data_IF_037393963263
#
_entry.id   IF_037393963263
#
_cell.length_a   1.000
_cell.length_b   1.000
_cell.length_c   1.000
_cell.angle_alpha   90.00
_cell.angle_beta   90.00
_cell.angle_gamma   90.00
#
_symmetry.space_group_name_H-M   'P 1'
#
loop_
_entity.id
_entity.type
_entity.pdbx_description
1 polymer ?
#
# COMPACT_ATOMS: atom_id res chain seq x y z
N UNK A 1 -6.90 -21.93 -2.75
CA UNK A 1 -5.80 -21.20 -2.08
C UNK A 1 -5.15 -22.35 -1.58
N UNK A 2 -3.89 -22.60 -1.72
CA UNK A 2 -2.73 -23.32 -1.14
C UNK A 2 -1.66 -22.54 -0.25
N UNK A 3 -1.45 -22.22 1.12
CA UNK A 3 -0.16 -21.63 1.86
C UNK A 3 0.90 -22.43 1.56
N UNK A 4 2.07 -21.55 1.30
CA UNK A 4 3.11 -22.24 1.56
C UNK A 4 3.88 -21.36 2.49
N UNK A 5 4.30 -22.06 3.36
CA UNK A 5 5.53 -21.59 4.78
C UNK A 5 6.89 -22.16 4.68
N UNK A 6 7.34 -20.96 4.61
CA UNK A 6 8.69 -21.04 4.99
C UNK A 6 9.45 -20.57 6.42
N UNK A 7 10.09 -21.14 7.47
CA UNK A 7 10.12 -21.07 8.67
C UNK A 7 9.08 -20.11 9.51
N UNK A 8 8.04 -20.85 9.28
CA UNK A 8 6.53 -21.05 10.23
C UNK A 8 5.88 -19.54 9.10
N UNK A 9 6.77 -19.07 8.60
CA UNK A 9 6.06 -17.61 8.07
C UNK A 9 5.05 -17.68 6.49
N UNK A 10 4.19 -17.16 6.01
CA UNK A 10 3.60 -17.54 5.15
C UNK A 10 4.42 -15.69 3.95
N UNK A 11 5.40 -16.41 2.89
CA UNK A 11 5.36 -15.51 2.09
C UNK A 11 5.06 -15.78 0.33
N UNK A 12 4.57 -14.63 0.39
CA UNK A 12 4.25 -14.70 -0.88
C UNK A 12 4.71 -12.81 -1.93
N UNK A 13 4.82 -13.59 -3.38
CA UNK A 13 4.77 -11.80 -4.09
C UNK A 13 3.84 -11.47 -3.53
N UNK A 14 4.14 -9.78 -3.62
CA UNK A 14 2.88 -8.95 -3.45
C UNK A 14 2.15 -9.03 -4.93
N UNK A 15 2.21 -9.46 -6.33
CA UNK A 15 1.57 -9.80 -7.80
C UNK A 15 0.76 -10.88 -7.62
N UNK A 16 1.22 -11.80 -6.64
CA UNK A 16 0.40 -13.04 -6.41
C UNK A 16 -0.41 -13.61 -5.10
N UNK A 17 -0.28 -13.01 -4.28
CA UNK A 17 -0.92 -12.66 -3.06
C UNK A 17 -2.52 -12.65 -3.12
N UNK A 18 -3.23 -13.56 -3.05
CA UNK A 18 -4.43 -13.17 -3.32
C UNK A 18 -5.25 -11.61 -2.44
N UNK A 19 -4.88 -11.65 -1.37
CA UNK A 19 -5.01 -10.59 -0.30
C UNK A 19 -4.57 -9.21 -0.32
N UNK A 20 -3.26 -9.43 -1.24
CA UNK A 20 -2.59 -7.98 -0.73
C UNK A 20 -3.10 -7.13 -2.61
N UNK A 21 -3.13 -8.55 -3.63
CA UNK A 21 -3.56 -8.10 -5.01
C UNK A 21 -5.22 -7.25 -4.35
N UNK A 22 -5.82 -8.01 -3.41
CA UNK A 22 -7.37 -7.16 -3.30
C UNK A 22 -6.94 -6.00 -2.73
N UNK A 23 -6.02 -5.59 -1.20
CA UNK A 23 -6.45 -4.67 -0.72
C UNK A 23 -5.34 -3.18 -1.47
N UNK A 24 -3.87 -3.55 -2.55
CA UNK A 24 -3.76 -2.54 -3.00
C UNK A 24 -4.47 -1.91 -4.00
N UNK A 25 -4.87 -2.68 -4.45
CA UNK A 25 -6.42 -2.08 -5.25
C UNK A 25 -7.57 -1.49 -4.36
N UNK A 26 -7.39 -1.36 -3.73
CA UNK A 26 -8.77 -0.98 -2.73
C UNK A 26 -9.81 -1.71 -2.46
N UNK A 27 -9.90 -2.92 -3.36
CA UNK A 27 -11.41 -3.41 -3.37
C UNK A 27 -11.56 -4.10 -2.32
N UNK A 28 -10.35 -4.51 -1.36
CA UNK A 28 -11.16 -4.87 0.05
C UNK A 28 -11.07 -4.11 1.23
N UNK A 29 -10.90 -2.71 0.84
CA UNK A 29 -11.16 -2.25 2.17
C UNK A 29 -12.14 -1.92 2.62
N UNK A 30 -12.28 -1.68 4.15
CA UNK A 30 -13.72 -0.75 4.51
C UNK A 30 -14.24 0.57 4.84
N UNK A 31 -15.32 0.45 4.76
CA UNK A 31 -15.81 1.78 4.28
C UNK A 31 -15.04 2.74 4.78
N UNK A 32 -14.36 2.94 6.04
CA UNK A 32 -13.66 3.91 6.74
C UNK A 32 -12.55 4.27 6.14
N UNK A 33 -12.10 3.70 5.54
CA UNK A 33 -10.62 3.70 4.94
C UNK A 33 -11.31 4.56 3.70
N UNK A 34 -11.97 4.75 3.06
CA UNK A 34 -12.37 5.93 2.15
C UNK A 34 -12.62 7.43 2.36
N UNK A 35 -13.26 6.86 3.67
CA UNK A 35 -13.72 8.24 4.27
C UNK A 35 -13.18 8.96 5.66
N UNK A 36 -11.85 8.40 5.67
CA UNK A 36 -11.14 8.07 6.98
C UNK A 36 -10.45 9.94 7.38
N UNK A 37 -11.33 10.60 8.35
CA UNK A 37 -11.50 11.57 9.07
C UNK A 37 -9.74 12.10 9.38
N UNK A 38 -8.99 11.18 9.59
CA UNK A 38 -7.79 11.34 9.89
C UNK A 38 -6.40 11.44 9.10
N UNK A 39 -7.17 11.62 7.69
CA UNK A 39 -6.17 12.29 6.60
C UNK A 39 -5.97 13.76 6.33
N UNK A 40 -5.50 14.28 7.66
CA UNK A 40 -5.04 15.64 7.55
C UNK A 40 -3.81 15.67 8.40
N UNK A 41 -2.97 16.80 7.87
CA UNK A 41 -1.77 17.19 8.03
C UNK A 41 -1.54 17.36 10.08
N UNK A 42 -2.66 17.93 10.72
CA UNK A 42 -2.74 18.15 11.89
C UNK A 42 -3.62 17.40 12.66
N UNK A 43 -2.79 16.00 13.35
CA UNK A 43 -3.51 14.92 13.70
C UNK A 43 -3.92 14.87 14.80
N UNK A 44 -4.61 14.26 16.03
CA UNK A 44 -4.68 14.28 17.23
C UNK A 44 -3.73 13.32 17.98
N UNK A 45 -3.06 12.80 17.31
CA UNK A 45 -1.49 12.23 18.16
C UNK A 45 -0.91 13.09 18.45
N UNK A 46 0.15 13.01 19.26
CA UNK A 46 1.61 14.05 20.02
C UNK A 46 2.23 13.76 18.65
N UNK A 47 2.69 12.40 17.92
CA UNK A 47 3.90 11.89 17.30
C UNK A 47 2.93 11.27 15.92
N UNK A 48 3.58 11.28 14.65
CA UNK A 48 2.91 10.91 13.49
C UNK A 48 4.43 9.99 12.92
N UNK A 49 4.47 9.05 12.90
CA UNK A 49 5.69 8.26 12.06
C UNK A 49 5.04 7.46 11.15
N UNK A 50 5.98 7.46 10.22
CA UNK A 50 5.75 6.53 8.78
C UNK A 50 6.93 6.46 7.89
N UNK A 51 7.43 5.62 6.58
CA UNK A 51 8.16 5.50 5.83
C UNK A 51 8.46 7.42 5.36
N UNK A 52 9.68 7.70 4.92
CA UNK A 52 10.04 8.71 4.73
C UNK A 52 10.41 8.46 2.98
N UNK A 53 8.94 8.64 2.30
CA UNK A 53 8.69 8.36 1.01
C UNK A 53 9.10 9.45 0.23
N UNK A 54 10.14 9.49 -0.84
CA UNK A 54 11.16 10.49 -1.51
C UNK A 54 12.15 11.25 -0.99
N UNK A 55 12.60 10.67 0.21
CA UNK A 55 13.76 11.17 1.08
C UNK A 55 14.62 11.59 0.32
N UNK A 56 15.34 10.79 -0.86
CA UNK A 56 16.21 11.05 -1.67
C UNK A 56 16.32 11.73 -2.66
N UNK A 57 14.68 12.83 -2.41
CA UNK A 57 14.41 14.27 -3.21
C UNK A 57 14.35 14.80 -2.25
N UNK A 58 14.15 15.01 -1.23
CA UNK A 58 13.32 15.92 -0.59
C UNK A 58 15.08 16.46 0.38
N UNK A 59 15.43 15.26 1.00
CA UNK A 59 16.30 14.65 2.04
C UNK A 59 17.73 14.27 1.70
N UNK A 60 18.13 14.11 0.85
CA UNK A 60 19.68 13.35 -0.38
C UNK A 60 20.11 12.42 0.70
N UNK A 61 20.83 13.69 1.68
CA UNK A 61 21.73 13.04 2.61
C UNK A 61 21.46 12.30 3.62
N UNK A 62 20.04 11.42 4.01
CA UNK A 62 19.58 10.72 4.84
C UNK A 62 19.09 9.82 4.20
N UNK A 63 19.18 9.42 2.98
CA UNK A 63 19.01 8.23 2.18
C UNK A 63 20.16 7.14 2.32
N UNK A 64 20.05 6.39 2.87
CA UNK A 64 20.50 5.12 3.29
C UNK A 64 20.25 3.88 2.40
N UNK A 65 19.67 4.04 1.98
CA UNK A 65 18.74 2.49 1.38
C UNK A 65 18.48 1.18 2.00
N UNK A 66 18.29 1.51 3.75
CA UNK A 66 18.05 0.77 4.07
C UNK A 66 16.21 1.67 4.79
N UNK A 67 16.06 2.85 4.74
CA UNK A 67 14.98 3.54 5.08
C UNK A 67 14.75 4.18 5.93
N UNK A 68 14.48 5.81 5.80
CA UNK A 68 14.11 6.72 6.53
C UNK A 68 13.40 7.15 7.00
N UNK A 69 12.85 7.00 8.48
CA UNK A 69 11.80 7.51 8.97
C UNK A 69 11.34 9.13 8.86
N UNK A 70 10.31 9.34 8.95
CA UNK A 70 9.20 10.95 8.53
C UNK A 70 8.47 10.90 10.22
N UNK A 71 8.79 12.15 10.53
CA UNK A 71 8.24 11.99 11.97
C UNK A 71 7.34 13.58 12.37
N UNK A 72 6.22 13.60 12.29
CA UNK A 72 5.30 14.83 12.46
C UNK A 72 5.23 14.87 14.20
N UNK A 73 5.51 15.86 14.28
CA UNK A 73 4.94 16.20 16.14
C UNK A 73 3.89 17.35 16.07
N UNK A 74 3.02 16.88 15.99
CA UNK A 74 1.37 17.59 16.15
C UNK A 74 1.37 18.28 17.40
N UNK A 75 1.63 18.16 18.65
CA UNK A 75 1.90 18.76 20.32
C UNK A 75 3.10 18.98 20.72
N UNK A 76 3.05 19.86 21.72
CA UNK A 76 3.66 20.03 22.45
C UNK A 76 4.36 18.97 23.50
N UNK A 77 3.42 18.04 23.74
CA UNK A 77 4.12 16.81 24.23
C UNK A 77 4.54 16.15 23.52
N UNK A 78 4.36 15.78 22.05
CA UNK A 78 5.14 15.15 21.17
C UNK A 78 6.73 15.93 20.87
N UNK A 79 6.46 17.25 21.15
CA UNK A 79 8.06 18.05 21.06
C UNK A 79 8.95 17.48 22.23
N UNK A 80 8.07 17.76 23.43
CA UNK A 80 9.16 17.10 25.10
C UNK A 80 9.40 15.91 25.19
N UNK A 81 8.34 14.89 23.93
CA UNK A 81 9.19 13.25 24.22
C UNK A 81 10.02 13.33 22.94
N UNK A 82 10.15 13.92 21.61
CA UNK A 82 10.74 14.16 20.39
C UNK A 82 12.34 14.99 20.93
N UNK A 83 12.31 15.57 22.15
CA UNK A 83 13.37 16.49 22.38
C UNK A 83 14.38 15.44 23.17
N UNK A 84 13.67 15.09 24.12
CA UNK A 84 14.56 13.54 24.90
C UNK A 84 14.76 12.57 24.27
N UNK A 85 14.53 12.11 23.12
CA UNK A 85 15.39 11.10 22.29
C UNK A 85 16.25 11.78 21.42
N UNK A 86 16.34 12.68 21.19
CA UNK A 86 16.88 13.49 19.99
C UNK A 86 18.28 13.35 19.72
N UNK A 87 18.95 13.05 21.29
CA UNK A 87 20.82 13.18 21.47
C UNK A 87 20.80 11.54 20.69
N UNK A 88 19.70 10.77 20.70
CA UNK A 88 20.21 9.28 20.77
C UNK A 88 19.74 8.19 19.27
N UNK A 89 19.43 9.71 18.12
CA UNK A 89 19.26 9.75 17.31
C UNK A 89 19.35 10.33 16.17
N UNK A 90 20.21 9.98 15.07
CA UNK A 90 20.42 10.38 13.87
C UNK A 90 19.15 11.39 13.36
N UNK A 91 18.78 12.65 13.42
CA UNK A 91 17.69 13.55 12.68
C UNK A 91 17.78 14.73 12.02
N UNK A 92 17.29 15.16 11.10
CA UNK A 92 17.53 16.64 10.25
C UNK A 92 15.94 16.97 9.56
N UNK A 93 16.05 18.22 10.38
CA UNK A 93 14.76 18.84 9.91
C UNK A 93 14.31 19.32 8.55
N UNK A 94 13.09 19.30 8.11
CA UNK A 94 12.70 19.56 6.97
C UNK A 94 11.39 20.93 7.46
N UNK A 95 11.71 22.25 6.81
CA UNK A 95 10.96 22.98 7.23
C UNK A 95 9.53 23.18 6.87
N UNK A 96 9.17 22.94 5.93
CA UNK A 96 7.90 23.33 4.97
C UNK A 96 7.59 21.12 5.31
N UNK A 97 6.34 21.05 6.31
CA UNK A 97 5.56 20.01 5.99
C UNK A 97 5.21 19.31 4.61
N UNK A 98 4.58 20.70 3.42
CA UNK A 98 4.28 19.97 2.47
C UNK A 98 5.24 19.20 2.10
N UNK A 99 6.73 19.54 2.26
CA UNK A 99 7.56 19.12 1.10
C UNK A 99 7.82 17.85 1.59
N UNK A 100 7.67 17.62 2.98
CA UNK A 100 8.08 16.24 3.98
C UNK A 100 7.21 15.37 3.45
N UNK A 101 5.77 15.87 3.22
CA UNK A 101 5.04 14.71 2.92
C UNK A 101 4.53 14.49 1.42
N UNK A 102 4.98 14.99 0.55
CA UNK A 102 4.97 15.48 -0.89
C UNK A 102 4.96 13.98 -1.68
N UNK A 103 5.28 12.57 -0.81
CA UNK A 103 5.54 11.48 -1.80
C UNK A 103 4.65 10.73 -0.68
N UNK A 104 3.90 11.31 0.64
CA UNK A 104 3.27 10.45 1.04
C UNK A 104 1.47 10.79 1.01
N UNK A 105 0.86 10.49 -0.10
CA UNK A 105 -0.48 10.84 0.10
C UNK A 105 -1.21 10.22 1.01
N UNK A 106 -0.82 9.46 1.64
CA UNK A 106 -1.92 8.36 2.29
C UNK A 106 -1.91 9.13 4.03
N UNK A 107 -1.25 10.45 4.14
CA UNK A 107 -1.17 11.17 4.96
C UNK A 107 -2.12 11.90 4.78
N UNK A 108 -2.72 12.60 4.20
CA UNK A 108 -4.07 13.45 3.76
C UNK A 108 -4.88 13.19 2.68
N UNK A 109 -4.80 12.06 1.80
CA UNK A 109 -5.95 11.38 1.31
C UNK A 109 -6.54 10.53 1.31
N UNK A 110 -7.44 10.50 1.40
CA UNK A 110 -8.53 8.27 1.71
C UNK A 110 -7.99 7.87 0.62
N UNK A 111 -8.39 6.39 0.51
CA UNK A 111 -8.42 6.06 -0.49
C UNK A 111 -9.36 6.24 -1.30
N UNK A 112 -9.11 5.80 -3.10
CA UNK A 112 -10.54 6.21 -3.44
C UNK A 112 -11.30 4.97 -3.87
N UNK A 113 -12.53 4.61 -3.44
CA UNK A 113 -13.20 3.47 -3.71
C UNK A 113 -13.17 2.63 -5.03
N UNK A 114 -13.31 1.26 -5.03
CA UNK A 114 -12.93 0.30 -6.12
C UNK A 114 -14.14 0.35 -6.64
N UNK A 115 -14.28 0.56 -8.02
CA UNK A 115 -15.99 0.05 -8.32
C UNK A 115 -16.63 -1.17 -8.70
N UNK A 116 -15.46 -1.57 -8.25
CA UNK A 116 -16.01 -3.27 -8.02
C UNK A 116 -16.09 -3.89 -6.84
N UNK A 117 -15.88 -2.98 -5.81
CA UNK A 117 -16.30 -3.31 -4.30
C UNK A 117 -17.73 -4.33 -3.86
N UNK A 118 -18.45 -3.09 -4.42
CA UNK A 118 -20.09 -3.87 -4.22
C UNK A 118 -20.16 -5.00 -4.34
N UNK A 119 -19.69 -5.16 -5.85
CA UNK A 119 -19.89 -7.13 -6.18
C UNK A 119 -19.47 -7.70 -5.54
N UNK A 120 -17.75 -7.25 -5.39
CA UNK A 120 -16.54 -7.97 -4.64
C UNK A 120 -17.54 -8.76 -2.92
N UNK A 121 -17.91 -8.04 -2.33
CA UNK A 121 -18.67 -8.27 -1.18
C UNK A 121 -19.68 -8.74 -1.07
N UNK A 122 -20.38 -8.44 -2.33
CA UNK A 122 -21.75 -9.63 -2.98
C UNK A 122 -21.25 -10.71 -3.20
N UNK A 123 -20.29 -11.29 -3.17
CA UNK A 123 -19.70 -12.86 -3.90
C UNK A 123 -18.67 -13.04 -2.96
N UNK A 124 -18.36 -12.55 -1.48
CA UNK A 124 -17.42 -13.22 -1.13
C UNK A 124 -17.84 -14.64 -0.30
N UNK A 125 -18.92 -14.35 0.14
CA UNK A 125 -19.65 -15.99 0.61
C UNK A 125 -19.75 -16.58 -0.75
N UNK A 126 -19.95 -16.37 -1.73
CA UNK A 126 -20.27 -17.58 -3.01
C UNK A 126 -18.93 -18.07 -3.51
N UNK A 127 -18.09 -17.34 -3.83
CA UNK A 127 -16.85 -17.50 -4.65
C UNK A 127 -15.65 -18.17 -3.48
N UNK A 128 -14.94 -18.77 -4.16
CA UNK A 128 -13.78 -18.90 -3.34
C UNK A 128 -12.62 -17.54 -3.85
N UNK A 129 -11.82 -17.72 -2.48
CA UNK A 129 -11.32 -16.08 -2.28
C UNK A 129 -10.45 -16.06 -3.46
N UNK A 130 -9.46 -16.81 -4.59
CA UNK A 130 -8.12 -16.52 -5.20
C UNK A 130 -9.35 -16.67 -6.55
N UNK A 131 -10.57 -17.02 -6.39
CA UNK A 131 -11.19 -16.06 -7.87
C UNK A 131 -12.37 -15.57 -7.68
N UNK A 132 -12.33 -14.98 -6.44
CA UNK A 132 -13.44 -13.83 -6.05
C UNK A 132 -11.93 -12.76 -6.37
N UNK A 133 -10.87 -12.30 -6.09
CA UNK A 133 -10.04 -11.46 -6.10
C UNK A 133 -9.67 -11.45 -7.87
N UNK A 134 -9.00 -12.60 -8.56
CA UNK A 134 -8.90 -12.74 -9.57
C UNK A 134 -10.01 -12.15 -10.90
N UNK A 135 -11.30 -12.14 -10.27
CA UNK A 135 -12.09 -11.96 -11.02
C UNK A 135 -12.46 -10.37 -10.84
N UNK A 136 -12.33 -9.46 -9.56
CA UNK A 136 -12.56 -8.04 -9.38
C UNK A 136 -11.53 -7.31 -9.47
N UNK A 137 -10.60 -7.84 -9.22
CA UNK A 137 -9.18 -7.10 -8.69
C UNK A 137 -8.39 -6.88 -10.10
N UNK A 138 -8.25 -8.03 -10.55
CA UNK A 138 -7.05 -8.28 -11.84
C UNK A 138 -7.53 -7.88 -12.68
N UNK A 139 -7.01 -6.73 -13.33
CA UNK A 139 -7.21 -5.77 -14.68
C UNK A 139 -5.65 -7.17 -15.53
N UNK A 140 -5.85 -8.15 -16.14
CA UNK A 140 -5.30 -8.35 -16.96
C UNK A 140 -5.32 -7.26 -18.35
N UNK A 141 -4.01 -6.34 -18.33
CA UNK A 141 -3.97 -6.23 -19.80
C UNK A 141 -4.51 -7.02 -21.25
N UNK A 142 -5.59 -6.04 -21.89
CA UNK A 142 -5.69 -6.57 -23.27
C UNK A 142 -4.79 -7.49 -24.16
N UNK A 143 -3.49 -7.15 -23.83
CA UNK A 143 -2.54 -7.64 -24.84
C UNK A 143 -2.36 -8.80 -24.41
N UNK A 144 -2.00 -9.29 -22.80
CA UNK A 144 -1.64 -9.91 -22.15
C UNK A 144 -3.25 -11.18 -22.71
N UNK A 145 -4.28 -10.69 -22.35
CA UNK A 145 -5.14 -11.46 -22.14
C UNK A 145 -5.04 -12.35 -23.98
N UNK A 146 -5.47 -11.24 -24.72
CA UNK A 146 -4.64 -11.55 -26.44
C UNK A 146 -3.65 -12.36 -26.22
N UNK A 147 -2.31 -12.37 -25.84
CA UNK A 147 -1.34 -13.14 -25.85
C UNK A 147 -1.35 -14.59 -25.83
N UNK A 148 -1.88 -14.85 -24.24
CA UNK A 148 -2.16 -15.84 -24.08
C UNK A 148 -3.77 -16.92 -24.71
N UNK A 149 -4.32 -16.39 -25.00
CA UNK A 149 -5.25 -16.92 -26.52
C UNK A 149 -4.76 -17.41 -27.60
N UNK A 150 -3.87 -16.16 -28.38
CA UNK A 150 -3.48 -16.98 -28.98
C UNK A 150 -2.48 -17.78 -29.07
N UNK A 151 -1.38 -18.04 -28.24
CA UNK A 151 -0.58 -19.59 -27.32
C UNK A 151 -1.39 -20.56 -27.39
N UNK A 152 -2.49 -19.99 -26.88
CA UNK A 152 -3.45 -21.81 -26.80
C UNK A 152 -4.25 -22.12 -28.26
N UNK A 153 -4.59 -21.34 -28.94
CA UNK A 153 -4.60 -21.57 -30.58
C UNK A 153 -3.53 -22.58 -31.32
N UNK A 154 -2.21 -21.61 -30.97
CA UNK A 154 -1.33 -22.15 -31.95
C UNK A 154 -0.59 -23.26 -31.07
N UNK A 155 -0.97 -23.62 -29.91
CA UNK A 155 -0.81 -24.80 -29.45
C UNK A 155 -1.93 -26.00 -29.43
N UNK A 156 -3.01 -25.84 -30.06
CA UNK A 156 -3.97 -26.47 -30.83
C UNK A 156 -3.65 -26.91 -31.98
N UNK A 157 -3.38 -26.10 -32.43
CA UNK A 157 -2.93 -26.55 -34.12
C UNK A 157 -1.46 -27.04 -34.53
N UNK A 158 -0.70 -26.86 -33.57
CA UNK A 158 0.63 -27.68 -33.56
C UNK A 158 0.34 -29.04 -32.88
N UNK A 159 -0.39 -29.33 -31.89
CA UNK A 159 -1.05 -30.50 -31.36
C UNK A 159 -1.54 -31.51 -32.24
N UNK A 160 -1.83 -30.70 -33.68
CA UNK A 160 -3.00 -31.35 -34.32
C UNK A 160 -2.19 -31.96 -36.04
#
# INVERSE_FOLDING_TARGET
>A
MKFEYVDFQYKENLKKDPYLQAFLKNTSLRDSCYNCKFKKINRMSDITLGDFWGVEKVLPEMYDNIGTSLVIINSRKGEELFRNIKENIECKAVEDVNEAIKYNPSMIYSSKIDKNRKKFFENLDILQFDKLVMKYTYKIPIHILVANKCKKIIKKIIKK
#
